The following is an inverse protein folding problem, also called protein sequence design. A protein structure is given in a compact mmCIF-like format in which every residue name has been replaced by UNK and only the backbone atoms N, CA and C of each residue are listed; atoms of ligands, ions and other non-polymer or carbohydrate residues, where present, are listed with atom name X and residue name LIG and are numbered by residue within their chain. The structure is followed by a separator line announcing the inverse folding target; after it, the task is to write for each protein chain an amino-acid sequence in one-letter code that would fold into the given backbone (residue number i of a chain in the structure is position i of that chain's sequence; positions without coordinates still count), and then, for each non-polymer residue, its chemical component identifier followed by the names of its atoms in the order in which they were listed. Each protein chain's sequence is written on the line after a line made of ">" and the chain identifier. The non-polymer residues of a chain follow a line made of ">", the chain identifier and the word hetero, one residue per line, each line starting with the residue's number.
data_IF_806288488826
#
_entry.id   IF_806288488826
#
_cell.length_a   1.000
_cell.length_b   1.000
_cell.length_c   1.000
_cell.angle_alpha   90.00
_cell.angle_beta   90.00
_cell.angle_gamma   90.00
#
_symmetry.space_group_name_H-M   'P 1'
#
loop_
_entity.id
_entity.type
_entity.pdbx_description
1 polymer ?
#
# COMPACT_ATOMS: atom_id res chain seq x y z
N UNK A 1 -5.87 -15.67 19.07
CA UNK A 1 -6.50 -15.00 18.42
C UNK A 1 -6.78 -15.57 17.08
N UNK A 2 -7.94 -15.48 16.76
CA UNK A 2 -7.76 -16.04 15.01
C UNK A 2 -7.53 -15.15 14.09
N UNK A 3 -7.93 -13.96 14.75
CA UNK A 3 -7.99 -12.92 13.59
C UNK A 3 -6.37 -12.59 13.46
N UNK A 4 -5.26 -12.63 14.40
CA UNK A 4 -3.70 -12.85 14.62
C UNK A 4 -3.16 -13.89 13.43
N UNK A 5 -3.63 -14.36 14.04
CA UNK A 5 -3.37 -16.02 12.83
C UNK A 5 -3.43 -15.31 11.45
N UNK A 6 -5.01 -15.16 11.22
CA UNK A 6 -5.27 -14.67 9.50
C UNK A 6 -4.11 -13.60 9.15
N UNK A 7 -3.51 -12.92 9.94
CA UNK A 7 -2.76 -12.06 9.67
C UNK A 7 -1.17 -12.14 9.50
N UNK A 8 -1.13 -13.14 10.69
CA UNK A 8 0.70 -13.53 10.08
C UNK A 8 0.32 -14.66 8.98
N UNK A 9 -0.89 -15.61 8.75
CA UNK A 9 -0.60 -15.82 7.66
C UNK A 9 -0.59 -15.10 6.35
N UNK A 10 -1.24 -14.54 6.48
CA UNK A 10 -1.50 -13.00 5.21
C UNK A 10 -0.29 -12.63 5.01
N UNK A 11 0.62 -12.19 5.96
CA UNK A 11 1.59 -11.65 5.95
C UNK A 11 2.74 -12.47 5.39
N UNK A 12 2.85 -13.58 5.90
CA UNK A 12 3.55 -14.85 5.62
C UNK A 12 3.81 -15.44 4.21
N UNK A 13 2.21 -15.44 3.78
CA UNK A 13 2.23 -15.56 2.53
C UNK A 13 2.32 -14.60 1.07
N UNK A 14 2.51 -12.94 1.74
CA UNK A 14 2.78 -12.23 0.97
C UNK A 14 4.26 -12.08 0.78
N UNK A 15 5.30 -11.89 1.83
CA UNK A 15 6.50 -12.65 2.02
C UNK A 15 7.41 -13.66 0.93
N UNK A 16 6.62 -14.83 1.13
CA UNK A 16 6.45 -16.18 -0.03
C UNK A 16 6.93 -15.40 -1.04
N UNK A 17 5.16 -15.37 -1.60
CA UNK A 17 5.27 -14.52 -2.91
C UNK A 17 6.72 -13.68 -3.52
N UNK A 18 6.75 -12.39 -2.38
CA UNK A 18 7.80 -11.56 -2.90
C UNK A 18 9.31 -12.15 -2.74
N UNK A 19 9.22 -12.88 -2.43
CA UNK A 19 10.31 -13.47 -2.84
C UNK A 19 10.82 -14.77 -3.69
N UNK A 20 9.72 -15.18 -4.04
CA UNK A 20 9.62 -16.47 -4.85
C UNK A 20 9.77 -15.62 -6.56
N UNK A 21 9.09 -14.17 -6.38
CA UNK A 21 9.41 -13.30 -7.56
C UNK A 21 10.75 -12.84 -7.16
N UNK A 22 11.58 -12.80 -6.58
CA UNK A 22 12.78 -11.41 -6.42
C UNK A 22 13.43 -13.24 -6.73
N UNK A 23 13.18 -14.42 -6.78
CA UNK A 23 14.38 -15.43 -7.41
C UNK A 23 13.80 -15.72 -8.80
N UNK A 24 12.68 -15.41 -9.38
CA UNK A 24 12.43 -15.19 -10.54
C UNK A 24 12.65 -14.63 -11.34
N UNK A 25 13.16 -13.21 -11.22
CA UNK A 25 13.14 -12.24 -11.60
C UNK A 25 15.02 -12.52 -11.67
N UNK A 26 15.79 -12.80 -10.99
CA UNK A 26 17.04 -13.18 -10.61
C UNK A 26 17.42 -14.10 -11.95
N UNK A 27 16.36 -15.05 -11.63
CA UNK A 27 17.13 -16.92 -12.44
C UNK A 27 17.18 -16.42 -13.94
N UNK A 28 15.89 -15.18 -14.20
CA UNK A 28 15.22 -15.31 -15.76
C UNK A 28 16.10 -14.19 -16.38
N UNK A 29 17.37 -13.38 -15.12
CA UNK A 29 17.50 -12.40 -15.82
C UNK A 29 17.12 -10.91 -16.07
N UNK A 30 15.45 -11.06 -16.00
CA UNK A 30 14.85 -10.20 -16.45
C UNK A 30 14.94 -8.74 -16.45
N UNK A 31 15.70 -8.42 -14.93
CA UNK A 31 15.76 -6.97 -14.96
C UNK A 31 15.71 -5.61 -15.64
N UNK A 32 16.96 -5.90 -16.58
CA UNK A 32 17.09 -4.82 -17.33
C UNK A 32 16.13 -5.41 -18.65
N UNK A 33 15.75 -6.22 -19.16
CA UNK A 33 14.42 -6.18 -20.34
C UNK A 33 13.39 -5.82 -20.03
N UNK A 34 12.68 -5.51 -18.80
CA UNK A 34 11.60 -5.40 -18.22
C UNK A 34 11.82 -3.54 -18.51
N UNK A 35 12.34 -2.82 -17.86
CA UNK A 35 12.46 -1.24 -18.27
C UNK A 35 12.67 -0.66 -19.80
N UNK A 36 12.91 -1.76 -20.57
CA UNK A 36 13.27 -1.36 -21.91
C UNK A 36 11.70 -1.20 -22.41
N UNK A 37 11.79 0.48 -23.29
CA UNK A 37 9.96 0.89 -23.76
C UNK A 37 10.39 0.61 -25.14
N UNK A 38 8.94 -0.07 -25.51
CA UNK A 38 8.45 0.03 -26.74
C UNK A 38 8.43 1.68 -27.79
N UNK A 39 8.18 1.62 -28.74
CA UNK A 39 7.95 2.47 -29.80
C UNK A 39 6.58 3.91 -29.21
N UNK A 40 5.95 2.90 -28.99
CA UNK A 40 4.70 3.57 -28.29
C UNK A 40 4.86 3.66 -26.72
N UNK A 41 6.20 3.94 -26.19
CA UNK A 41 6.32 4.89 -24.58
C UNK A 41 6.50 3.81 -24.17
N UNK A 42 5.54 2.79 -23.78
CA UNK A 42 5.23 1.81 -22.57
C UNK A 42 6.47 0.93 -22.38
N UNK A 43 6.42 0.55 -20.90
CA UNK A 43 7.96 -0.56 -20.90
C UNK A 43 7.40 -2.09 -20.88
N UNK A 44 8.15 -2.83 -21.27
CA UNK A 44 8.23 -4.35 -21.57
C UNK A 44 7.32 -4.97 -19.73
N UNK A 45 7.79 -4.22 -18.46
CA UNK A 45 7.19 -4.73 -17.17
C UNK A 45 5.39 -4.18 -17.55
N UNK A 46 5.32 -3.26 -17.79
CA UNK A 46 3.75 -2.58 -18.34
C UNK A 46 3.32 -3.90 -19.61
N UNK A 47 4.09 -4.36 -20.51
CA UNK A 47 3.45 -5.24 -21.44
C UNK A 47 3.16 -6.50 -20.76
N UNK A 48 4.09 -6.91 -20.10
CA UNK A 48 3.71 -8.47 -19.19
C UNK A 48 2.89 -7.73 -18.23
N UNK A 49 2.43 -6.97 -17.67
CA UNK A 49 1.56 -7.16 -16.76
C UNK A 49 -0.25 -6.90 -17.78
N UNK A 50 -0.22 -5.73 -18.92
CA UNK A 50 -1.36 -6.19 -19.71
C UNK A 50 -1.63 -7.50 -20.11
N UNK A 51 -0.32 -8.19 -20.52
CA UNK A 51 -0.12 -9.70 -21.23
C UNK A 51 -1.52 -10.76 -19.95
N UNK A 52 -0.83 -10.58 -18.74
CA UNK A 52 -1.72 -11.18 -17.58
C UNK A 52 -2.58 -10.76 -16.95
N UNK A 53 -3.29 -9.27 -17.29
CA UNK A 53 -4.80 -8.98 -17.28
C UNK A 53 -5.28 -9.40 -18.08
N UNK A 54 -5.03 -9.31 -19.50
CA UNK A 54 -5.52 -9.82 -20.69
C UNK A 54 -5.73 -11.76 -20.48
N UNK A 55 -5.04 -12.77 -19.65
CA UNK A 55 -4.95 -14.05 -19.36
C UNK A 55 -5.88 -14.13 -18.30
N UNK A 56 -6.12 -12.84 -17.39
CA UNK A 56 -6.79 -13.67 -16.84
C UNK A 56 -8.64 -12.90 -17.06
N UNK A 57 -8.67 -12.69 -18.06
CA UNK A 57 -10.02 -12.23 -18.63
C UNK A 57 -10.22 -10.52 -18.38
N UNK A 58 -9.70 -9.77 -17.71
CA UNK A 58 -9.86 -8.47 -17.24
C UNK A 58 -9.41 -7.38 -18.22
N UNK A 59 -10.35 -6.79 -18.22
CA UNK A 59 -10.27 -5.22 -19.17
C UNK A 59 -8.92 -4.11 -18.43
N UNK A 60 -8.36 -3.58 -19.29
CA UNK A 60 -7.36 -2.38 -18.79
C UNK A 60 -8.11 -1.33 -19.06
N UNK A 61 -8.31 -0.24 -18.18
CA UNK A 61 -8.47 0.87 -18.20
C UNK A 61 -8.08 2.31 -18.87
N UNK A 62 -8.52 2.39 -20.28
CA UNK A 62 -7.93 3.47 -21.23
C UNK A 62 -6.93 2.74 -21.78
N UNK A 63 -6.70 1.74 -21.67
CA UNK A 63 -5.36 1.50 -23.21
C UNK A 63 -6.82 0.92 -24.57
N UNK A 64 -6.17 1.67 -25.62
CA UNK A 64 -6.87 1.22 -26.89
C UNK A 64 -6.39 -0.68 -27.71
N UNK A 65 -7.68 -0.56 -27.80
CA UNK A 65 -7.57 -2.17 -28.45
C UNK A 65 -6.32 -2.22 -29.51
N UNK A 66 -5.94 -1.33 -29.80
CA UNK A 66 -4.47 -1.14 -30.99
C UNK A 66 -3.31 -1.74 -29.63
N UNK A 67 -3.13 -0.79 -28.98
CA UNK A 67 -2.30 -0.67 -27.39
C UNK A 67 -2.46 -2.10 -27.01
N UNK A 68 -3.65 -2.78 -26.84
CA UNK A 68 -3.66 -3.96 -25.82
C UNK A 68 -2.78 -5.04 -26.95
N UNK A 69 -3.02 -5.18 -28.08
CA UNK A 69 -2.83 -6.02 -29.35
C UNK A 69 -0.93 -5.75 -29.24
N UNK A 70 -0.54 -4.67 -29.43
CA UNK A 70 0.66 -4.01 -29.29
C UNK A 70 1.55 -4.67 -28.16
N UNK A 71 1.09 -4.50 -27.14
CA UNK A 71 1.96 -4.95 -26.31
C UNK A 71 1.65 -6.22 -25.37
N UNK A 72 0.48 -7.37 -26.01
CA UNK A 72 0.26 -8.41 -25.90
C UNK A 72 1.34 -9.22 -26.89
N UNK A 73 1.65 -8.49 -28.00
CA UNK A 73 2.43 -8.86 -29.32
C UNK A 73 3.76 -8.91 -28.67
N UNK A 74 4.63 -8.35 -27.65
CA UNK A 74 5.73 -7.55 -27.94
C UNK A 74 6.05 -9.28 -26.45
N UNK A 75 5.10 -9.64 -26.06
CA UNK A 75 5.45 -10.61 -24.90
C UNK A 75 5.37 -12.16 -25.48
N UNK A 76 4.46 -12.10 -26.31
CA UNK A 76 4.15 -13.47 -27.39
C UNK A 76 5.28 -13.57 -28.11
N UNK A 77 6.11 -12.43 -28.39
CA UNK A 77 6.94 -12.73 -29.45
C UNK A 77 8.78 -12.60 -28.84
N UNK A 78 8.51 -12.37 -27.35
CA UNK A 78 9.72 -11.99 -26.91
C UNK A 78 9.32 -13.76 -26.11
N UNK A 79 10.17 -15.21 -26.22
CA UNK A 79 10.00 -16.58 -25.09
C UNK A 79 10.66 -16.42 -23.85
N UNK A 80 11.63 -14.88 -23.88
CA UNK A 80 12.08 -14.72 -22.24
C UNK A 80 10.93 -13.81 -21.40
N UNK A 81 10.19 -13.32 -22.33
CA UNK A 81 8.70 -12.52 -21.61
C UNK A 81 8.14 -13.47 -21.35
N UNK A 82 7.10 -14.37 -22.19
CA UNK A 82 6.18 -15.00 -22.09
C UNK A 82 6.67 -16.10 -21.34
N UNK A 83 7.71 -16.90 -21.19
CA UNK A 83 8.31 -17.55 -19.84
C UNK A 83 7.82 -16.98 -18.51
N UNK A 84 8.61 -15.44 -18.53
CA UNK A 84 8.35 -14.50 -17.32
C UNK A 84 7.65 -14.69 -16.93
N UNK A 85 6.12 -14.26 -17.82
CA UNK A 85 4.47 -14.40 -17.31
C UNK A 85 3.88 -15.55 -16.92
N UNK A 86 4.37 -16.61 -17.42
CA UNK A 86 3.98 -18.27 -17.32
C UNK A 86 4.18 -18.50 -16.03
N UNK A 87 5.93 -18.23 -15.55
CA UNK A 87 5.91 -18.24 -13.89
C UNK A 87 5.52 -17.24 -13.39
N UNK A 88 5.20 -15.86 -13.53
CA UNK A 88 4.20 -15.51 -12.55
C UNK A 88 2.95 -15.93 -12.58
N UNK A 89 2.94 -16.94 -13.31
CA UNK A 89 1.30 -17.27 -12.93
C UNK A 89 1.35 -18.85 -11.98
N UNK A 90 2.30 -19.30 -12.43
CA UNK A 90 3.02 -20.43 -11.24
C UNK A 90 3.03 -19.92 -9.90
N UNK A 91 4.47 -19.47 -9.42
CA UNK A 91 4.19 -18.86 -8.10
C UNK A 91 3.23 -18.70 -8.12
N UNK A 92 2.12 -17.76 -8.19
CA UNK A 92 0.84 -17.88 -7.61
C UNK A 92 0.04 -18.82 -7.03
N UNK A 93 0.33 -19.76 -7.34
CA UNK A 93 -0.28 -21.25 -7.19
C UNK A 93 -1.40 -21.50 -7.03
N UNK A 94 -2.20 -20.90 -8.72
CA UNK A 94 -3.61 -20.78 -8.79
C UNK A 94 -4.43 -19.85 -8.37
N UNK A 95 -3.85 -18.43 -7.86
CA UNK A 95 -4.63 -17.39 -7.30
C UNK A 95 -4.77 -16.46 -8.48
N UNK A 96 -3.74 -16.47 -9.45
CA UNK A 96 -4.36 -15.65 -10.91
C UNK A 96 -3.09 -14.77 -10.62
N UNK A 97 -3.80 -13.40 -10.93
CA UNK A 97 -3.05 -12.54 -11.13
C UNK A 97 -4.15 -11.11 -10.68
N UNK A 98 -3.78 -10.12 -10.08
CA UNK A 98 -4.58 -8.91 -9.58
C UNK A 98 -5.08 -8.58 -10.93
N UNK A 99 -6.48 -7.73 -10.10
CA UNK A 99 -7.51 -7.06 -11.11
C UNK A 99 -6.80 -5.79 -11.67
N UNK A 100 -6.55 -4.90 -12.77
CA UNK A 100 -6.28 -3.83 -12.83
C UNK A 100 -7.02 -3.24 -12.66
N UNK A 101 -6.17 -1.45 -11.73
CA UNK A 101 -7.17 -0.31 -11.36
C UNK A 101 -7.38 0.79 -12.34
N UNK A 102 -8.17 1.79 -12.01
CA UNK A 102 -7.57 3.23 -13.00
C UNK A 102 -6.60 3.19 -12.97
N UNK A 103 -5.41 3.80 -12.14
CA UNK A 103 -4.51 3.95 -12.36
C UNK A 103 -3.45 2.76 -12.27
N UNK A 104 -3.10 1.74 -13.03
CA UNK A 104 -2.14 0.72 -13.61
C UNK A 104 -1.12 0.76 -14.08
N UNK A 105 -1.13 2.15 -14.77
CA UNK A 105 0.12 2.74 -15.56
C UNK A 105 1.34 3.09 -14.72
N UNK A 106 0.78 3.55 -13.38
CA UNK A 106 1.93 3.18 -12.34
C UNK A 106 2.50 2.51 -11.21
N UNK A 107 1.53 1.27 -11.68
CA UNK A 107 2.04 0.01 -11.01
C UNK A 107 3.17 -0.42 -11.22
N UNK A 108 3.51 -1.85 -10.57
CA UNK A 108 4.79 -2.56 -11.22
C UNK A 108 4.09 -4.18 -10.83
N UNK A 109 4.83 -5.13 -11.55
CA UNK A 109 4.36 -6.56 -11.11
C UNK A 109 4.44 -6.44 -9.87
N UNK A 110 5.67 -6.03 -9.02
CA UNK A 110 5.60 -5.76 -7.62
C UNK A 110 4.34 -5.71 -6.66
N UNK A 111 3.39 -4.56 -7.23
CA UNK A 111 2.10 -3.62 -6.61
C UNK A 111 1.45 -4.65 -7.01
N UNK A 112 0.79 -5.99 -8.05
CA UNK A 112 -0.09 -6.46 -8.50
C UNK A 112 0.15 -7.53 -7.73
N UNK A 113 1.33 -8.18 -7.59
CA UNK A 113 1.44 -9.44 -6.68
C UNK A 113 1.32 -9.27 -4.80
N UNK A 114 1.26 -7.57 -4.77
CA UNK A 114 0.80 -7.35 -3.07
C UNK A 114 -0.44 -7.75 -3.12
N UNK A 115 -1.34 -6.48 -4.52
CA UNK A 115 -2.75 -5.99 -4.27
C UNK A 115 -3.71 -7.67 -4.68
N UNK A 116 -2.97 -9.03 -5.19
CA UNK A 116 -3.30 -9.86 -5.11
C UNK A 116 -3.61 -10.69 -4.07
N UNK A 117 -2.38 -10.75 -3.13
CA UNK A 117 -2.83 -11.05 -1.33
C UNK A 117 -3.43 -10.22 -0.79
N UNK A 118 -3.16 -8.86 -0.51
CA UNK A 118 -3.64 -8.22 0.57
C UNK A 118 -5.24 -7.78 0.24
N UNK A 119 -5.69 -8.05 -1.33
CA UNK A 119 -7.42 -7.30 -1.33
C UNK A 119 -8.00 -7.94 -2.08
N UNK A 120 -7.49 -8.71 -2.79
CA UNK A 120 -8.22 -10.41 -4.08
C UNK A 120 -8.25 -11.27 -3.09
N UNK A 121 -7.19 -12.13 -2.59
CA UNK A 121 -7.41 -13.02 -1.44
C UNK A 121 -7.06 -12.96 -0.06
N UNK A 122 -7.71 -11.68 0.41
CA UNK A 122 -7.60 -11.67 1.49
C UNK A 122 -8.67 -12.08 2.66
N UNK A 123 -10.12 -12.08 1.85
CA UNK A 123 -10.68 -13.22 2.28
C UNK A 123 -10.28 -14.68 2.43
N UNK A 124 -9.38 -15.25 1.79
CA UNK A 124 -9.34 -16.43 1.93
C UNK A 124 -8.79 -16.67 3.04
N UNK A 125 -7.55 -16.09 3.32
CA UNK A 125 -6.72 -16.06 4.68
C UNK A 125 -7.48 -15.44 6.21
N UNK A 126 -9.36 -15.04 6.07
CA UNK A 126 -9.46 -14.03 7.01
C UNK A 126 -11.03 -15.33 7.28
N UNK A 127 -10.95 -16.24 6.42
CA UNK A 127 -12.27 -17.23 6.70
C UNK A 127 -12.51 -17.97 7.96
N UNK A 128 -11.79 -18.23 8.55
CA UNK A 128 -11.76 -18.37 10.00
C UNK A 128 -12.28 -18.08 10.86
N UNK A 129 -11.52 -16.23 10.67
CA UNK A 129 -12.17 -15.19 11.78
C UNK A 129 -13.48 -14.72 11.28
N UNK A 130 -13.68 -14.86 10.19
CA UNK A 130 -14.93 -13.71 9.03
C UNK A 130 -16.75 -15.02 10.10
N UNK A 131 -15.99 -16.30 9.99
CA UNK A 131 -17.05 -17.35 10.17
C UNK A 131 -17.34 -16.74 11.93
N UNK A 132 -16.17 -16.89 12.60
CA UNK A 132 -16.73 -16.20 13.58
C UNK A 132 -16.80 -15.32 13.93
N UNK A 133 -16.69 -14.02 13.86
CA UNK A 133 -17.21 -12.78 13.99
C UNK A 133 -18.30 -12.96 13.33
N UNK A 134 -19.33 -13.05 12.13
CA UNK A 134 -20.65 -13.21 11.86
C UNK A 134 -21.43 -13.88 12.46
N UNK A 135 -21.21 -15.18 13.20
CA UNK A 135 -21.78 -15.08 14.71
C UNK A 135 -21.92 -14.63 16.01
N UNK A 136 -20.40 -14.10 15.88
CA UNK A 136 -20.51 -13.36 17.62
C UNK A 136 -21.33 -11.91 17.06
N UNK A 137 -21.10 -11.10 15.99
CA UNK A 137 -21.30 -9.94 15.59
C UNK A 137 -22.97 -9.86 14.74
N UNK A 138 -23.52 -11.53 14.79
CA UNK A 138 -24.99 -11.51 14.44
C UNK A 138 -25.70 -10.23 14.20
N UNK A 139 -26.73 -10.11 13.16
CA UNK A 139 -27.75 -8.72 13.59
C UNK A 139 -28.41 -8.61 14.65
N UNK A 140 -28.42 -9.87 15.34
CA UNK A 140 -29.64 -10.13 16.38
C UNK A 140 -28.76 -8.98 18.07
N UNK A 141 -27.70 -9.65 17.34
CA UNK A 141 -26.29 -9.60 18.69
C UNK A 141 -26.16 -7.70 18.80
N UNK A 142 -26.08 -7.42 17.47
CA UNK A 142 -25.75 -6.17 17.30
C UNK A 142 -26.84 -4.86 17.27
N UNK A 143 -27.79 -5.60 17.34
CA UNK A 143 -29.48 -5.14 17.49
C UNK A 143 -29.40 -4.82 19.48
N UNK A 144 -28.63 -5.90 19.98
CA UNK A 144 -29.28 -5.91 21.72
C UNK A 144 -27.90 -4.64 22.07
N UNK A 145 -26.87 -5.01 21.08
CA UNK A 145 -25.60 -4.07 21.19
C UNK A 145 -26.24 -2.41 21.31
N UNK A 146 -26.75 -2.27 20.50
CA UNK A 146 -27.36 -0.88 19.58
C UNK A 146 -28.33 -0.52 21.25
N UNK A 147 -29.32 -1.06 21.41
CA UNK A 147 -30.62 -0.95 22.42
C UNK A 147 -29.59 -0.89 23.66
N UNK A 148 -28.35 -0.95 24.54
CA UNK A 148 -27.68 -0.87 25.28
C UNK A 148 -26.59 -0.01 25.32
N UNK A 149 -25.73 0.78 24.37
CA UNK A 149 -24.42 1.35 24.51
C UNK A 149 -25.27 2.98 22.96
N UNK A 150 -26.52 2.34 22.68
CA UNK A 150 -26.65 2.99 21.29
C UNK A 150 -25.93 2.85 20.01
N UNK A 151 -26.58 3.77 19.08
CA UNK A 151 -26.38 3.70 17.80
C UNK A 151 -24.95 3.96 17.00
N UNK A 152 -24.55 4.81 18.12
CA UNK A 152 -22.95 5.46 17.62
C UNK A 152 -21.98 4.38 18.07
N UNK A 153 -22.02 3.78 19.25
CA UNK A 153 -21.69 2.27 19.57
C UNK A 153 -21.38 1.36 18.09
N UNK A 154 -22.74 0.90 17.54
CA UNK A 154 -22.86 -0.03 16.75
C UNK A 154 -22.27 0.40 15.88
N UNK A 155 -22.32 1.52 14.81
CA UNK A 155 -22.01 2.48 14.05
C UNK A 155 -20.26 2.30 14.25
N UNK A 156 -19.55 2.79 15.39
CA UNK A 156 -18.33 2.79 15.24
C UNK A 156 -17.35 0.89 15.54
N UNK A 157 -18.81 -0.23 15.64
CA UNK A 157 -17.96 -1.35 15.98
C UNK A 157 -17.72 -2.14 14.63
N UNK A 158 -19.20 -1.77 13.93
CA UNK A 158 -19.54 -2.35 12.37
C UNK A 158 -18.14 -1.54 11.87
N UNK A 159 -17.78 -0.28 11.90
CA UNK A 159 -16.50 0.41 11.18
C UNK A 159 -15.61 -0.26 11.58
N UNK A 160 -15.17 -1.24 12.71
CA UNK A 160 -13.96 -1.54 13.16
C UNK A 160 -13.68 -2.77 12.54
N UNK A 161 -15.18 -3.50 12.59
CA UNK A 161 -14.72 -5.27 11.69
C UNK A 161 -15.40 -4.77 10.26
N UNK A 162 -15.64 -3.96 9.47
CA UNK A 162 -15.14 -3.82 8.26
C UNK A 162 -13.97 -2.93 7.84
N UNK A 163 -13.25 -2.54 8.82
CA UNK A 163 -11.87 -2.75 8.43
C UNK A 163 -10.55 -3.59 8.59
N UNK A 164 -11.02 -4.37 9.65
CA UNK A 164 -10.72 -5.57 9.97
C UNK A 164 -10.91 -6.61 8.98
N UNK A 165 -12.07 -6.89 8.11
CA UNK A 165 -12.12 -7.66 6.60
C UNK A 165 -11.48 -6.60 5.44
N UNK A 166 -11.87 -5.23 5.28
CA UNK A 166 -10.85 -5.02 4.25
C UNK A 166 -9.45 -4.67 4.45
N UNK A 167 -9.09 -4.64 5.43
CA UNK A 167 -7.67 -4.08 5.32
C UNK A 167 -7.19 -2.97 5.00
N UNK A 168 -8.56 -2.10 5.20
CA UNK A 168 -8.40 -0.66 4.80
C UNK A 168 -8.50 0.15 5.86
N UNK A 169 -7.49 1.08 5.81
CA UNK A 169 -8.04 2.28 7.63
C UNK A 169 -9.39 2.91 7.42
N UNK A 170 -9.74 3.21 6.46
CA UNK A 170 -11.41 3.73 6.09
C UNK A 170 -12.43 3.11 5.21
N UNK A 171 -13.45 2.85 5.57
CA UNK A 171 -14.69 2.95 4.40
C UNK A 171 -14.70 3.68 3.58
N UNK A 172 -14.56 3.71 2.39
CA UNK A 172 -14.94 4.90 1.13
C UNK A 172 -16.27 4.86 1.56
N UNK A 173 -17.12 5.37 2.88
CA UNK A 173 -18.60 5.87 2.36
C UNK A 173 -18.42 6.67 1.70
N UNK A 174 -18.48 7.17 0.42
CA UNK A 174 -18.28 8.32 -0.89
C UNK A 174 -19.44 9.47 -0.32
N UNK A 175 -18.99 10.60 -0.57
CA UNK A 175 -20.06 11.72 -0.66
C UNK A 175 -19.81 12.65 0.36
N UNK A 176 -19.48 12.04 1.68
CA UNK A 176 -19.27 13.67 2.62
C UNK A 176 -17.71 14.25 2.41
N UNK A 177 -18.03 15.92 2.12
CA UNK A 177 -16.37 16.42 2.19
C UNK A 177 -15.38 16.45 3.26
N UNK A 178 -16.05 15.83 4.47
CA UNK A 178 -15.24 15.53 5.31
C UNK A 178 -14.28 14.15 5.42
N UNK A 179 -15.12 13.02 4.54
CA UNK A 179 -14.10 12.10 4.28
C UNK A 179 -13.20 12.37 3.03
N UNK A 180 -13.50 12.92 1.94
CA UNK A 180 -12.81 13.68 0.96
C UNK A 180 -11.58 14.41 1.87
N UNK A 181 -11.90 15.21 2.97
CA UNK A 181 -10.77 16.24 3.45
C UNK A 181 -9.85 14.67 4.48
N UNK A 182 -10.44 14.15 4.95
CA UNK A 182 -9.61 13.25 5.70
C UNK A 182 -9.07 11.82 4.67
N UNK A 183 -9.92 11.61 3.96
CA UNK A 183 -8.68 10.84 2.99
C UNK A 183 -7.52 11.52 1.98
N UNK A 184 -7.85 13.27 2.29
CA UNK A 184 -6.88 14.05 2.31
C UNK A 184 -5.67 13.80 2.85
N UNK A 185 -5.85 14.06 4.05
CA UNK A 185 -5.13 14.49 5.34
C UNK A 185 -4.46 12.61 5.50
N UNK A 186 -5.48 11.64 5.41
CA UNK A 186 -4.70 10.31 5.66
C UNK A 186 -4.13 9.74 4.39
N UNK A 187 -3.97 9.92 2.95
CA UNK A 187 -3.31 9.93 1.75
C UNK A 187 -2.16 10.76 2.23
N UNK A 188 -2.16 11.98 2.47
CA UNK A 188 -0.96 12.75 2.95
C UNK A 188 -0.35 12.86 4.09
N UNK A 189 -0.93 11.69 5.20
CA UNK A 189 -0.50 11.04 6.25
C UNK A 189 0.70 10.40 6.14
N UNK A 190 0.67 9.55 5.21
CA UNK A 190 1.65 8.27 4.26
C UNK A 190 2.64 9.20 3.38
N UNK A 191 2.03 10.38 3.01
CA UNK A 191 3.30 11.26 2.51
C UNK A 191 4.05 11.95 3.18
N UNK A 192 3.19 12.43 4.30
CA UNK A 192 3.53 13.43 5.72
C UNK A 192 4.45 12.45 6.43
N UNK A 193 4.25 11.17 6.81
CA UNK A 193 5.10 10.52 7.13
C UNK A 193 6.81 10.30 6.81
N UNK A 194 6.66 10.39 5.33
CA UNK A 194 7.73 10.48 4.17
C UNK A 194 8.56 11.57 4.37
N UNK A 195 8.14 12.31 4.63
CA UNK A 195 8.60 14.21 4.65
C UNK A 195 8.73 14.69 5.87
N UNK A 196 8.35 14.27 6.82
CA UNK A 196 8.09 14.38 8.04
C UNK A 196 8.06 15.63 8.58
N UNK A 197 7.00 16.56 8.20
CA UNK A 197 6.17 17.78 7.88
C UNK A 197 5.30 17.85 9.41
N UNK A 198 5.35 16.56 10.25
CA UNK A 198 4.63 16.75 11.37
C UNK A 198 5.45 17.11 12.35
N UNK A 199 6.56 16.35 12.06
CA UNK A 199 8.00 16.71 13.27
C UNK A 199 8.44 17.93 13.00
N UNK A 200 8.43 18.66 11.90
CA UNK A 200 8.72 20.28 11.65
C UNK A 200 7.92 21.00 12.13
N UNK A 201 6.25 20.92 11.96
CA UNK A 201 5.50 21.49 12.66
C UNK A 201 5.41 21.36 13.79
N UNK A 202 5.68 20.86 14.78
CA UNK A 202 5.92 20.47 16.24
C UNK A 202 7.25 20.70 16.51
N UNK A 203 8.32 20.88 15.76
CA UNK A 203 9.15 21.28 16.39
C UNK A 203 9.56 22.78 15.79
N UNK A 204 8.96 23.50 14.71
CA UNK A 204 8.24 25.21 14.89
C UNK A 204 7.60 25.39 15.91
N UNK A 205 6.36 24.71 16.21
CA UNK A 205 5.48 24.87 17.25
C UNK A 205 6.33 25.15 19.04
N UNK A 206 7.19 24.27 19.16
CA UNK A 206 8.20 23.70 19.90
C UNK A 206 9.35 25.09 20.37
N UNK A 207 9.89 25.32 18.62
CA UNK A 207 10.59 26.39 19.21
C UNK A 207 10.04 27.71 19.03
N UNK A 208 8.82 27.78 19.20
CA UNK A 208 8.03 29.19 19.26
C UNK A 208 7.79 29.23 20.71
N UNK A 209 7.31 28.10 20.99
CA UNK A 209 7.36 28.22 22.52
C UNK A 209 8.25 28.09 23.86
N UNK A 210 9.68 27.86 23.12
CA UNK A 210 11.07 27.47 23.71
C UNK A 210 11.46 29.22 23.66
N UNK A 211 11.26 30.08 22.78
CA UNK A 211 11.15 31.34 22.05
C UNK A 211 10.40 32.08 23.47
N UNK A 212 9.61 31.94 23.59
CA UNK A 212 8.24 32.21 24.49
C UNK A 212 9.02 32.07 26.36
N UNK A 213 9.84 30.99 26.55
CA UNK A 213 9.98 30.90 27.94
C UNK A 213 11.48 31.47 28.54
N UNK A 214 12.29 32.11 27.51
CA UNK A 214 13.70 31.94 27.93
C UNK A 214 14.74 33.37 27.92
N UNK A 215 14.08 33.93 27.48
CA UNK A 215 14.51 35.30 26.97
C UNK A 215 15.29 35.22 25.56
N UNK A 216 14.85 34.43 25.12
CA UNK A 216 16.06 33.80 23.44
C UNK A 216 15.27 35.62 22.89
N UNK A 217 16.85 35.94 21.89
CA UNK A 217 16.35 36.68 21.04
C UNK A 217 16.40 35.62 20.20
N UNK A 218 15.26 36.63 19.27
CA UNK A 218 14.87 36.02 18.08
C UNK A 218 15.67 36.15 16.91
N UNK A 219 16.67 37.04 16.98
CA UNK A 219 17.93 37.05 15.92
C UNK A 219 18.67 36.29 16.19
N UNK A 220 19.08 35.46 17.38
CA UNK A 220 19.58 34.31 17.72
C UNK A 220 19.16 32.65 17.10
N UNK A 221 17.63 32.96 17.65
CA UNK A 221 17.04 31.90 16.97
C UNK A 221 16.74 32.00 15.61
N UNK A 222 16.72 33.00 14.60
CA UNK A 222 17.21 33.13 13.28
C UNK A 222 18.43 32.56 12.93
N UNK A 223 19.55 33.17 13.30
CA UNK A 223 20.48 32.31 13.01
C UNK A 223 20.66 30.97 13.18
N UNK A 224 20.53 30.63 14.37
CA UNK A 224 20.59 29.13 14.66
C UNK A 224 19.83 28.21 13.34
N UNK A 225 18.33 28.60 12.97
CA UNK A 225 17.65 28.46 11.71
C UNK A 225 18.29 28.65 10.45
N UNK A 226 19.23 29.47 10.22
CA UNK A 226 19.69 29.67 9.27
C UNK A 226 21.17 28.87 9.25
N UNK A 227 21.62 28.58 9.85
CA UNK A 227 22.94 27.44 9.87
C UNK A 227 22.01 25.70 9.23
N UNK A 228 21.60 25.75 8.54
CA UNK A 228 21.60 24.87 7.85
C UNK A 228 22.48 23.32 8.00
N UNK A 229 23.81 23.87 7.49
CA UNK A 229 24.54 23.02 7.48
C UNK A 229 24.94 21.83 8.96
N UNK A 230 24.75 22.60 9.93
CA UNK A 230 24.74 21.93 11.77
C UNK A 230 23.56 21.25 11.65
N UNK A 231 22.29 21.61 11.52
CA UNK A 231 21.19 20.92 11.38
C UNK A 231 20.67 19.56 10.88
N UNK A 232 21.42 19.65 9.55
CA UNK A 232 21.83 18.08 8.60
C UNK A 232 22.84 17.15 9.49
N UNK A 233 24.00 17.55 9.77
CA UNK A 233 25.01 17.32 10.56
C UNK A 233 24.04 16.34 11.93
N UNK A 234 23.86 17.26 12.62
CA UNK A 234 22.77 16.78 13.95
C UNK A 234 21.69 15.87 13.69
N UNK A 235 21.19 16.05 12.69
CA UNK A 235 20.10 15.24 12.54
C UNK A 235 20.98 13.58 12.07
N UNK A 236 21.63 13.72 11.14
CA UNK A 236 22.34 12.72 10.63
C UNK A 236 22.91 11.72 12.11
N UNK A 237 23.43 12.50 12.81
CA UNK A 237 24.30 11.80 14.12
C UNK A 237 23.01 11.61 14.91
N UNK A 238 21.73 11.93 14.90
CA UNK A 238 20.49 11.45 15.34
C UNK A 238 19.99 10.26 14.96
N UNK A 239 19.85 9.95 13.84
CA UNK A 239 19.43 8.96 13.29
C UNK A 239 20.35 7.87 13.13
N UNK A 240 21.52 8.38 13.21
CA UNK A 240 22.57 7.20 13.82
C UNK A 240 22.63 6.71 14.65
N UNK A 241 22.42 6.92 15.85
CA UNK A 241 22.46 6.63 17.41
C UNK A 241 21.99 5.42 16.93
N UNK A 242 22.96 4.89 18.17
CA UNK A 242 22.58 3.47 18.40
C UNK A 242 21.22 2.98 19.12
N UNK A 243 20.94 4.31 19.98
CA UNK A 243 19.16 4.27 20.26
C UNK A 243 18.06 4.22 19.73
N UNK A 244 18.21 4.73 18.23
CA UNK A 244 17.37 4.99 17.29
C UNK A 244 17.60 3.37 16.45
N UNK A 245 18.82 2.59 16.14
CA UNK A 245 19.19 1.33 15.51
C UNK A 245 18.83 0.27 15.93
N UNK A 246 18.41 0.30 17.88
CA UNK A 246 17.86 -0.87 18.36
C UNK A 246 16.22 -0.45 18.48
N UNK A 247 15.96 0.37 18.60
CA UNK A 247 14.40 0.59 18.30
C UNK A 247 13.47 0.17 17.11
#
# INVERSE_FOLDING_TARGET
>A
DPYTRAQENLSTARINLMNDFKQLKKSLDVPADLRKKNESGFTNEQAVRVFLFDQMGYEVPGLSKRDLKDLKDIVIKNPKLSLFADQILTITKGDGYAKPGANWLTGTITTDLIDLINTEKRSKYLAEWQQKADVIYSKENLNKLEALYGTKYREALEGVLSRMKSGRNRLNTGTRLSNKVLDYINGSIGTIMFFNTRSAILQTISSINYLNWNFNNPLKAGAAFANQPQYWKDFKMLINSDYLRDR
#
